data_IF_699245744513
#
_entry.id   IF_699245744513
#
_cell.length_a   1.000
_cell.length_b   1.000
_cell.length_c   1.000
_cell.angle_alpha   90.00
_cell.angle_beta   90.00
_cell.angle_gamma   90.00
#
_symmetry.space_group_name_H-M   'P 1'
#
loop_
_entity.id
_entity.type
_entity.pdbx_description
1 polymer ?
#
# COMPACT_ATOMS: atom_id res chain seq x y z
N UNK A 1 -18.05 -3.63 6.90
CA UNK A 1 -16.89 -4.43 8.11
C UNK A 1 -15.55 -4.11 8.50
N UNK A 2 -14.93 -3.35 7.28
CA UNK A 2 -13.12 -3.08 7.80
C UNK A 2 -13.38 -1.87 8.83
N UNK A 3 -14.30 -0.79 9.38
CA UNK A 3 -13.98 -0.27 10.46
C UNK A 3 -14.82 -1.01 12.05
N UNK A 4 -15.81 -2.24 11.57
CA UNK A 4 -16.00 -2.28 13.17
C UNK A 4 -14.87 -3.27 13.25
N UNK A 5 -14.03 -4.19 12.63
CA UNK A 5 -12.99 -5.08 12.81
C UNK A 5 -12.22 -3.99 13.39
N UNK A 6 -11.91 -2.66 12.64
CA UNK A 6 -10.53 -1.98 13.25
C UNK A 6 -10.96 -1.48 14.92
N UNK A 7 -12.12 -1.03 14.84
CA UNK A 7 -12.39 -0.78 16.38
C UNK A 7 -12.29 -1.95 17.46
N UNK A 8 -12.44 -3.20 16.86
CA UNK A 8 -12.47 -4.24 17.77
C UNK A 8 -10.99 -5.05 17.94
N UNK A 9 -10.10 -4.39 16.89
CA UNK A 9 -8.45 -4.22 17.17
C UNK A 9 -8.12 -3.19 18.26
N UNK A 10 -8.60 -1.84 17.63
CA UNK A 10 -8.07 -1.53 18.40
C UNK A 10 -8.50 -1.13 20.16
N UNK A 11 -9.43 -2.18 20.51
CA UNK A 11 -10.05 -2.34 21.94
C UNK A 11 -9.48 -3.20 22.04
N UNK A 12 -8.71 -4.47 21.41
CA UNK A 12 -8.03 -5.39 21.73
C UNK A 12 -6.80 -5.45 21.89
N UNK A 13 -5.80 -4.64 21.56
CA UNK A 13 -4.60 -4.19 21.51
C UNK A 13 -4.71 -3.38 22.97
N UNK A 14 -5.48 -2.62 23.04
CA UNK A 14 -5.37 -2.47 24.45
C UNK A 14 -5.67 -3.04 25.59
N UNK A 15 -6.49 -4.07 25.83
CA UNK A 15 -6.11 -5.31 26.91
C UNK A 15 -4.95 -6.21 26.53
N UNK A 16 -4.76 -6.56 26.18
CA UNK A 16 -3.60 -7.83 26.12
C UNK A 16 -2.55 -7.24 27.10
N UNK A 17 -1.45 -8.28 27.27
CA UNK A 17 -0.56 -7.68 27.98
C UNK A 17 0.74 -7.60 27.05
N UNK A 18 1.21 -8.15 26.49
CA UNK A 18 1.95 -8.17 25.53
C UNK A 18 1.44 -7.58 24.00
N UNK A 19 0.98 -7.28 23.46
CA UNK A 19 0.17 -6.47 22.37
C UNK A 19 1.30 -6.21 20.92
N UNK A 20 0.90 -6.86 20.00
CA UNK A 20 1.17 -6.90 18.65
C UNK A 20 1.88 -5.41 18.31
N UNK A 21 1.11 -4.65 18.78
CA UNK A 21 1.12 -3.01 18.21
C UNK A 21 0.80 -2.38 19.40
N UNK A 22 2.37 -1.55 19.51
CA UNK A 22 2.24 -0.93 21.30
C UNK A 22 0.74 0.25 21.38
N UNK A 23 0.04 0.06 21.99
CA UNK A 23 -1.14 1.12 21.98
C UNK A 23 -0.85 2.33 22.18
N UNK A 24 0.70 2.84 22.53
CA UNK A 24 1.51 3.81 23.14
C UNK A 24 1.76 4.64 21.41
N UNK A 25 1.87 3.61 20.63
CA UNK A 25 2.46 4.62 19.08
C UNK A 25 1.16 5.44 19.11
N UNK A 26 -0.02 4.96 19.12
CA UNK A 26 -1.64 6.00 19.02
C UNK A 26 -1.55 6.91 19.16
N UNK A 27 -0.89 7.31 20.46
CA UNK A 27 -0.89 8.81 21.31
C UNK A 27 0.64 9.59 20.63
N UNK A 28 1.48 8.92 19.50
CA UNK A 28 2.56 9.68 19.36
C UNK A 28 2.00 10.66 18.07
N UNK A 29 1.64 11.42 17.91
CA UNK A 29 1.11 12.22 16.83
C UNK A 29 1.92 12.29 15.50
N UNK A 30 3.36 12.52 15.90
CA UNK A 30 4.50 12.28 14.58
C UNK A 30 4.47 11.22 13.71
N UNK A 31 3.93 10.13 14.52
CA UNK A 31 3.97 8.44 14.26
C UNK A 31 2.87 8.20 13.52
N UNK A 32 1.75 8.60 13.94
CA UNK A 32 0.27 8.34 13.44
C UNK A 32 0.30 9.34 12.05
N UNK A 33 0.66 10.43 12.18
CA UNK A 33 1.00 11.25 10.66
C UNK A 33 1.77 10.19 9.52
N UNK A 34 3.03 10.03 10.12
CA UNK A 34 3.84 9.10 9.44
C UNK A 34 2.59 7.60 8.60
N UNK A 35 2.13 7.05 9.44
CA UNK A 35 1.89 5.88 9.22
C UNK A 35 0.38 6.18 8.43
N UNK A 36 -0.27 7.59 8.44
CA UNK A 36 -1.81 8.24 7.55
C UNK A 36 -0.88 8.51 6.06
N UNK A 37 0.12 9.24 6.11
CA UNK A 37 0.38 9.50 4.45
C UNK A 37 1.51 8.44 3.92
N UNK A 38 1.96 7.51 5.09
CA UNK A 38 2.22 6.56 4.08
C UNK A 38 0.72 5.27 3.62
N UNK A 39 0.41 5.14 4.07
CA UNK A 39 -1.20 4.36 4.17
C UNK A 39 -2.00 5.25 2.69
N UNK A 40 -1.71 6.49 2.79
CA UNK A 40 -2.32 7.01 1.76
C UNK A 40 -1.24 7.25 0.01
N UNK A 41 -0.08 7.34 0.36
CA UNK A 41 0.92 7.25 -0.67
C UNK A 41 0.77 5.81 -1.02
N UNK A 42 0.66 4.42 0.01
CA UNK A 42 0.84 2.93 -0.84
C UNK A 42 -0.26 2.85 -1.45
N UNK A 43 -1.74 2.95 -0.81
CA UNK A 43 -3.17 2.93 -0.97
C UNK A 43 -3.14 3.93 -2.54
N UNK A 44 -2.94 5.05 -2.90
CA UNK A 44 -2.57 5.76 -3.97
C UNK A 44 -1.59 4.84 -5.45
N UNK A 45 -0.50 4.05 -4.95
CA UNK A 45 0.41 3.32 -5.80
C UNK A 45 -0.16 2.22 -5.97
N UNK A 46 -0.94 1.47 -5.00
CA UNK A 46 -1.56 0.11 -5.18
C UNK A 46 -3.14 -0.06 -6.37
N UNK A 47 -3.83 1.56 -6.05
CA UNK A 47 -4.68 1.53 -6.96
C UNK A 47 -4.21 2.14 -8.49
N UNK A 48 -2.47 2.71 -8.94
CA UNK A 48 -2.47 2.63 -10.06
C UNK A 48 -1.77 1.60 -10.49
N UNK A 49 -1.27 0.86 -9.67
CA UNK A 49 -0.68 -0.34 -10.59
C UNK A 49 -2.32 -1.66 -10.59
N UNK A 50 -2.96 -1.29 -10.30
CA UNK A 50 -4.83 -1.97 -10.60
C UNK A 50 -4.99 -0.90 -11.52
N UNK A 51 -5.10 0.17 -11.92
CA UNK A 51 -5.82 0.78 -12.47
C UNK A 51 -5.24 0.65 -14.11
N UNK A 52 -3.91 0.93 -14.20
CA UNK A 52 -3.09 0.89 -15.38
C UNK A 52 -3.47 -0.17 -16.35
N UNK A 53 -3.46 -1.40 -16.03
CA UNK A 53 -3.54 -2.44 -16.96
C UNK A 53 -5.42 -2.16 -17.53
N UNK A 54 -6.55 -1.36 -16.53
CA UNK A 54 -7.90 -1.72 -17.16
C UNK A 54 -7.70 -0.25 -18.37
N UNK A 55 -6.84 0.98 -17.97
CA UNK A 55 -6.72 2.26 -19.01
C UNK A 55 -5.97 1.57 -20.29
N UNK A 56 -4.92 0.70 -20.12
CA UNK A 56 -4.30 0.17 -21.01
C UNK A 56 -5.45 -0.58 -21.89
N UNK A 57 -5.81 -1.19 -21.69
CA UNK A 57 -6.46 -2.24 -22.10
C UNK A 57 -8.07 -1.70 -23.22
N UNK A 58 -8.51 -0.58 -22.17
CA UNK A 58 -9.87 -0.12 -22.06
C UNK A 58 -9.67 1.15 -23.49
N UNK A 59 -8.79 1.95 -23.09
CA UNK A 59 -8.57 3.13 -23.58
C UNK A 59 -7.34 2.62 -24.95
N UNK A 60 -6.19 2.33 -24.40
CA UNK A 60 -5.41 2.26 -25.92
C UNK A 60 -5.50 0.73 -26.46
N UNK A 61 -6.45 -0.06 -26.00
CA UNK A 61 -6.86 -1.34 -27.28
C UNK A 61 -5.59 -2.07 -27.31
N UNK A 62 -4.51 -2.37 -26.39
CA UNK A 62 -3.25 -3.28 -25.99
C UNK A 62 -3.63 -4.32 -25.78
N UNK A 63 -3.07 -5.64 -26.16
CA UNK A 63 -2.87 -6.68 -25.99
C UNK A 63 -2.93 -6.80 -24.22
N UNK A 64 -3.26 -7.91 -23.64
CA UNK A 64 -2.81 -8.53 -22.50
C UNK A 64 -1.69 -8.55 -22.38
N UNK A 65 -0.71 -9.66 -23.59
CA UNK A 65 0.87 -10.05 -23.52
C UNK A 65 1.41 -8.21 -23.91
N UNK A 66 1.12 -7.59 -24.65
CA UNK A 66 1.92 -5.63 -24.95
C UNK A 66 1.63 -5.12 -23.31
N UNK A 67 0.61 -5.48 -22.72
CA UNK A 67 0.53 -4.95 -21.14
C UNK A 67 1.44 -5.56 -20.38
N UNK A 68 1.41 -6.86 -20.15
CA UNK A 68 2.40 -7.62 -19.74
C UNK A 68 4.01 -7.27 -19.80
N UNK A 69 4.05 -7.66 -20.81
CA UNK A 69 5.77 -7.01 -21.15
C UNK A 69 6.21 -5.56 -21.21
N UNK A 70 5.36 -4.56 -21.56
CA UNK A 70 5.78 -3.27 -21.72
C UNK A 70 5.81 -2.81 -20.92
N UNK A 71 4.54 -2.99 -20.24
CA UNK A 71 3.71 -1.96 -18.81
C UNK A 71 4.33 -2.56 -17.62
N UNK A 72 3.98 -3.70 -17.31
CA UNK A 72 4.02 -4.01 -15.95
C UNK A 72 5.31 -4.82 -15.72
N UNK A 73 5.95 -6.03 -16.66
CA UNK A 73 7.34 -6.20 -16.19
C UNK A 73 8.26 -5.26 -15.98
N UNK A 74 8.64 -3.92 -16.87
CA UNK A 74 9.70 -2.85 -16.59
C UNK A 74 9.28 -1.97 -15.37
N UNK A 75 7.95 -1.92 -15.22
CA UNK A 75 7.81 -1.22 -14.04
C UNK A 75 7.99 -1.87 -12.72
N UNK A 76 7.73 -2.94 -13.06
CA UNK A 76 7.92 -4.05 -11.56
C UNK A 76 9.60 -3.91 -11.59
N UNK A 77 10.50 -3.82 -12.36
CA UNK A 77 11.67 -4.35 -12.70
C UNK A 77 12.42 -2.33 -11.73
N UNK A 78 11.27 -1.34 -12.42
CA UNK A 78 11.78 -0.36 -11.61
C UNK A 78 11.59 -0.49 -10.13
N UNK A 79 10.64 -0.80 -9.75
CA UNK A 79 10.11 -1.03 -8.07
C UNK A 79 11.41 -2.02 -7.39
N UNK A 80 12.56 -2.84 -7.95
CA UNK A 80 13.26 -3.32 -7.23
C UNK A 80 14.50 -2.23 -7.22
N UNK A 81 14.65 -2.05 -8.31
CA UNK A 81 16.02 -0.84 -8.58
C UNK A 81 15.59 -0.07 -7.50
N UNK A 82 14.45 0.92 -7.55
CA UNK A 82 14.60 2.11 -6.72
C UNK A 82 14.00 1.47 -5.36
N UNK A 83 13.69 0.65 -5.11
CA UNK A 83 13.49 -0.14 -4.04
C UNK A 83 15.17 -0.05 -3.16
N UNK A 84 15.86 -0.72 -3.89
CA UNK A 84 17.36 -1.52 -3.22
C UNK A 84 17.92 0.31 -3.26
N UNK A 85 17.70 1.33 -4.27
CA UNK A 85 18.40 2.41 -3.85
C UNK A 85 17.78 3.30 -2.47
N UNK A 86 16.56 3.24 -2.41
CA UNK A 86 15.97 3.97 -1.24
C UNK A 86 15.81 3.03 0.20
N UNK A 87 16.71 2.14 0.42
CA UNK A 87 16.84 1.59 0.95
C UNK A 87 18.31 1.45 2.03
N UNK A 88 18.59 2.01 1.16
CA UNK A 88 20.52 2.42 1.19
C UNK A 88 20.72 3.58 1.46
#
# INVERSE_FOLDING_TARGET
VSVLSFLIFVKHIRKVTDPFVDPGLGKNIPFMIGVLCGGIIFGTVAGFVSMVPYMMKDVHQLSTAEIGSVIISPGTMSVIIFGYIGGI
#
